data_IF_576645528243
#
_entry.id   IF_576645528243
#
_cell.length_a   1.000
_cell.length_b   1.000
_cell.length_c   1.000
_cell.angle_alpha   90.00
_cell.angle_beta   90.00
_cell.angle_gamma   90.00
#
_symmetry.space_group_name_H-M   'P 1'
#
loop_
_entity.id
_entity.type
_entity.pdbx_description
1 polymer ?
#
# COMPACT_ATOMS: atom_id res chain seq x y z
N UNK A 1 -1.90 10.58 4.29
CA UNK A 1 -1.11 10.36 5.37
C UNK A 1 -0.41 11.54 6.10
N UNK A 2 -1.36 12.53 6.59
CA UNK A 2 -1.11 13.23 6.79
C UNK A 2 -0.90 13.72 8.78
N UNK A 3 -0.97 12.60 9.29
CA UNK A 3 -0.55 13.02 10.59
C UNK A 3 0.27 12.08 10.97
N UNK A 4 1.27 11.96 9.65
CA UNK A 4 2.77 11.40 9.52
C UNK A 4 2.46 9.68 10.25
N UNK A 5 1.74 9.27 10.57
CA UNK A 5 0.94 7.84 10.83
C UNK A 5 0.95 7.11 10.15
N UNK A 6 1.82 6.41 9.44
CA UNK A 6 1.78 5.09 8.38
C UNK A 6 0.41 4.14 8.46
N UNK A 7 -0.01 3.95 7.78
CA UNK A 7 -1.05 2.78 7.80
C UNK A 7 -0.76 1.70 6.90
N UNK A 8 -1.04 0.45 7.75
CA UNK A 8 -1.35 -0.81 7.16
C UNK A 8 -2.17 -1.08 6.03
N UNK A 9 -1.55 -1.57 4.71
CA UNK A 9 -3.01 -1.71 3.93
C UNK A 9 -2.61 -3.24 3.39
N UNK A 10 -4.37 -3.56 3.24
CA UNK A 10 -4.33 -4.93 2.42
C UNK A 10 -4.37 -5.39 1.17
N UNK A 11 -3.67 -5.86 0.36
CA UNK A 11 -3.92 -5.86 -1.24
C UNK A 11 -4.73 -7.93 -0.96
N UNK A 12 -5.38 -7.73 -2.06
CA UNK A 12 -6.11 -8.81 -2.39
C UNK A 12 -5.09 -9.49 -3.89
N UNK A 13 -4.57 -10.51 -3.79
CA UNK A 13 -4.36 -10.86 -5.26
C UNK A 13 -5.47 -11.82 -6.09
N UNK A 14 -5.50 -11.21 -7.18
CA UNK A 14 -5.85 -11.91 -8.20
C UNK A 14 -6.43 -13.40 -8.46
N UNK A 15 -4.79 -14.53 -8.34
CA UNK A 15 -4.61 -15.45 -7.65
C UNK A 15 -5.17 -15.61 -6.30
N UNK A 16 -5.61 -15.24 -5.36
CA UNK A 16 -6.09 -15.71 -3.96
C UNK A 16 -5.18 -15.22 -2.95
N UNK A 17 -5.70 -15.32 -1.81
CA UNK A 17 -5.00 -14.74 -0.59
C UNK A 17 -4.57 -13.33 -0.79
N UNK A 18 -4.13 -12.59 0.33
CA UNK A 18 -3.83 -11.46 0.83
C UNK A 18 -2.33 -11.02 1.14
N UNK A 19 -1.77 -9.58 1.24
CA UNK A 19 -0.94 -9.52 1.74
C UNK A 19 -0.97 -7.95 2.73
N UNK A 20 -0.17 -7.65 3.54
CA UNK A 20 0.11 -6.64 3.97
C UNK A 20 0.74 -6.14 3.96
N UNK A 21 0.69 -4.93 3.65
CA UNK A 21 2.11 -3.65 3.29
C UNK A 21 1.90 -2.56 4.07
N UNK A 22 2.82 -1.61 3.82
CA UNK A 22 2.46 -0.25 4.45
C UNK A 22 2.66 1.22 3.88
N UNK A 23 1.54 1.78 3.59
CA UNK A 23 1.92 3.03 2.98
C UNK A 23 2.33 3.80 4.30
N UNK A 24 3.20 4.51 3.09
CA UNK A 24 4.31 5.63 4.11
C UNK A 24 4.21 6.86 3.98
N UNK A 25 3.44 7.13 2.70
CA UNK A 25 3.25 8.65 1.65
C UNK A 25 2.93 8.84 0.47
N UNK A 26 2.46 9.82 0.63
CA UNK A 26 1.72 9.97 -0.93
C UNK A 26 2.74 11.58 -1.39
N UNK A 27 2.08 11.70 -3.11
CA UNK A 27 2.67 13.10 -3.74
C UNK A 27 1.15 12.89 -4.47
N UNK A 28 0.23 13.92 -3.73
CA UNK A 28 -1.06 14.90 -4.71
C UNK A 28 -0.45 15.69 -5.78
N UNK A 29 0.53 16.08 -5.96
CA UNK A 29 0.70 16.56 -7.31
C UNK A 29 0.79 15.44 -8.53
N UNK A 30 1.57 14.53 -8.17
CA UNK A 30 1.69 13.39 -9.33
C UNK A 30 0.61 11.85 -9.34
N UNK A 31 -0.54 12.40 -7.63
CA UNK A 31 -1.14 11.15 -7.55
C UNK A 31 -0.47 9.48 -7.23
N UNK A 32 0.80 10.14 -6.81
CA UNK A 32 1.26 8.69 -6.38
C UNK A 32 0.87 8.58 -4.97
N UNK A 33 1.38 7.28 -4.33
CA UNK A 33 1.12 6.44 -3.28
C UNK A 33 2.66 5.71 -2.95
N UNK A 34 3.40 5.71 -1.82
CA UNK A 34 4.72 4.99 -1.41
C UNK A 34 4.06 4.08 -0.34
N UNK A 35 4.74 2.89 -0.67
CA UNK A 35 4.61 1.75 0.42
C UNK A 35 5.69 0.44 0.13
N UNK A 36 5.54 -0.03 1.46
CA UNK A 36 6.72 -0.64 2.10
C UNK A 36 6.24 -1.86 2.18
N UNK A 37 6.90 -3.25 1.40
CA UNK A 37 6.53 -4.56 1.04
C UNK A 37 7.26 -5.53 1.92
N UNK A 38 7.12 -5.93 3.15
CA UNK A 38 8.02 -6.82 3.72
C UNK A 38 8.33 -8.41 3.24
N UNK A 39 7.91 -8.50 1.78
CA UNK A 39 8.11 -9.62 1.15
C UNK A 39 9.72 -9.94 0.73
N UNK A 40 10.03 -10.74 0.69
CA UNK A 40 11.65 -10.69 1.09
C UNK A 40 12.18 -10.86 -0.34
N UNK A 41 11.48 -11.22 -1.83
CA UNK A 41 11.51 -11.05 -2.69
C UNK A 41 11.10 -10.32 -3.40
N UNK A 42 10.73 -9.23 -2.72
CA UNK A 42 9.98 -7.37 -3.30
C UNK A 42 11.06 -6.42 -2.77
N UNK A 43 11.23 -5.57 -3.85
CA UNK A 43 11.74 -4.33 -3.41
C UNK A 43 11.05 -3.42 -2.24
N UNK A 44 11.43 -3.74 -1.29
CA UNK A 44 11.20 -3.19 0.24
C UNK A 44 10.66 -1.83 -0.01
N UNK A 45 10.73 -0.88 -0.81
CA UNK A 45 9.89 0.26 -1.10
C UNK A 45 9.47 0.91 -2.39
N UNK A 46 8.37 0.87 -2.84
CA UNK A 46 7.79 0.91 -3.67
C UNK A 46 6.83 1.94 -4.09
N UNK A 47 6.49 2.59 -5.58
CA UNK A 47 5.55 3.97 -6.05
C UNK A 47 4.70 3.79 -6.76
N UNK A 48 3.76 4.17 -6.91
CA UNK A 48 3.00 3.87 -8.35
C UNK A 48 1.71 4.94 -7.97
N UNK A 49 1.25 5.38 -9.12
CA UNK A 49 0.05 6.11 -8.78
C UNK A 49 -0.99 4.90 -7.97
N UNK A 50 -2.17 6.18 -7.48
CA UNK A 50 -3.27 5.85 -6.73
C UNK A 50 -4.13 4.97 -6.97
N UNK A 51 -4.36 5.14 -8.68
CA UNK A 51 -5.34 4.52 -9.03
C UNK A 51 -4.52 2.74 -9.38
N UNK A 52 -3.49 2.73 -9.40
CA UNK A 52 -2.69 1.38 -9.69
C UNK A 52 -2.60 0.89 -8.83
N UNK A 53 -2.68 1.65 -7.44
CA UNK A 53 -2.04 0.74 -6.07
C UNK A 53 -3.36 0.28 -5.49
N UNK A 54 -4.60 0.98 -5.90
CA UNK A 54 -5.75 0.95 -6.03
C UNK A 54 -6.47 -0.73 -6.14
N UNK A 55 -5.68 -0.58 -7.56
CA UNK A 55 -6.34 -2.01 -8.26
C UNK A 55 -5.84 -1.83 -9.91
N UNK A 56 -5.06 -2.97 -10.04
CA UNK A 56 -4.86 -3.48 -11.68
C UNK A 56 -4.98 -4.71 -11.71
N UNK A 57 -4.18 -5.51 -12.24
CA UNK A 57 -4.37 -7.13 -13.11
C UNK A 57 -4.24 -7.90 -11.74
N UNK A 58 -3.41 -7.64 -11.23
CA UNK A 58 -2.96 -8.41 -9.97
C UNK A 58 -3.16 -8.07 -8.88
N UNK A 59 -3.51 -7.01 -8.34
CA UNK A 59 -3.91 -7.22 -7.02
C UNK A 59 -5.09 -6.30 -6.39
N UNK A 60 -5.96 -6.04 -5.72
CA UNK A 60 -6.47 -4.95 -5.02
C UNK A 60 -5.96 -4.44 -3.45
N UNK A 61 -6.50 -3.05 -3.63
CA UNK A 61 -5.99 -2.75 -1.88
C UNK A 61 -8.02 -2.85 -1.51
N UNK A 62 -7.83 -3.57 -0.38
CA UNK A 62 -9.12 -3.98 -0.02
C UNK A 62 -9.42 -3.33 1.60
N UNK A 63 -8.64 -3.29 2.53
CA UNK A 63 -8.50 -3.11 3.77
C UNK A 63 -7.36 -2.18 4.18
N UNK A 64 -7.56 -1.26 5.36
CA UNK A 64 -7.05 -0.54 6.09
C UNK A 64 -6.69 -0.55 7.21
N UNK A 65 -5.75 -0.46 7.74
CA UNK A 65 -5.97 -0.21 9.69
C UNK A 65 -4.89 0.68 9.77
N UNK A 66 -5.53 1.70 10.39
CA UNK A 66 -4.65 2.71 11.06
C UNK A 66 -4.62 3.38 12.20
N UNK A 67 -3.91 4.25 12.99
CA UNK A 67 -3.66 4.61 14.44
C UNK A 67 -3.17 3.10 15.12
N UNK A 68 -1.89 2.70 14.22
CA UNK A 68 -1.61 1.42 14.91
C UNK A 68 -0.24 2.11 15.90
N UNK A 69 -0.38 2.24 17.25
CA UNK A 69 0.66 2.65 18.15
C UNK A 69 0.25 4.21 18.70
N UNK A 70 -1.38 4.32 18.64
CA UNK A 70 -2.02 5.65 18.90
C UNK A 70 -2.36 5.42 20.34
#
# INVERSE_FOLDING_TARGET
IDARQPMMARIQWSSGGGHAEVLYGYDASKSWVYWGDPWPDDTRYNWATYDYYRSNSDFSWTHTLYGIGA
#
